data_IF_289232168761
#
_entry.id   IF_289232168761
#
_cell.length_a   1.000
_cell.length_b   1.000
_cell.length_c   1.000
_cell.angle_alpha   90.00
_cell.angle_beta   90.00
_cell.angle_gamma   90.00
#
_symmetry.space_group_name_H-M   'P 1'
#
loop_
_entity.id
_entity.type
_entity.pdbx_description
1 polymer ?
#
# COMPACT_ATOMS: atom_id res chain seq x y z
N UNK A 1 -9.43 5.95 -32.02
CA UNK A 1 -9.13 4.80 -30.89
C UNK A 1 -10.17 5.01 -29.76
N UNK A 2 -10.52 4.22 -28.92
CA UNK A 2 -11.57 3.72 -28.06
C UNK A 2 -10.86 4.22 -26.91
N UNK A 3 -11.59 5.28 -25.78
CA UNK A 3 -10.69 5.47 -25.20
C UNK A 3 -10.73 4.06 -23.76
N UNK A 4 -10.07 3.43 -23.91
CA UNK A 4 -9.81 2.19 -22.69
C UNK A 4 -10.43 2.75 -21.44
N UNK A 5 -10.12 3.90 -20.67
CA UNK A 5 -10.93 4.67 -19.40
C UNK A 5 -11.85 4.78 -19.40
N UNK A 6 -12.94 5.13 -20.38
CA UNK A 6 -13.93 5.22 -20.40
C UNK A 6 -14.89 4.13 -20.29
N UNK A 7 -14.53 2.85 -20.84
CA UNK A 7 -14.80 1.65 -21.19
C UNK A 7 -15.02 1.23 -19.79
N UNK A 8 -13.87 1.37 -19.11
CA UNK A 8 -14.05 1.33 -17.27
C UNK A 8 -14.51 1.79 -16.61
N UNK A 9 -14.97 3.15 -16.83
CA UNK A 9 -15.91 3.79 -15.73
C UNK A 9 -17.16 3.47 -16.32
N UNK A 10 -17.68 3.18 -17.67
CA UNK A 10 -19.18 2.46 -18.29
C UNK A 10 -19.16 1.74 -17.95
N UNK A 11 -18.44 0.37 -17.72
CA UNK A 11 -19.01 -0.87 -17.00
C UNK A 11 -19.01 -0.90 -15.57
N UNK A 12 -17.65 0.01 -14.90
CA UNK A 12 -17.97 -0.48 -13.52
C UNK A 12 -18.04 1.49 -12.91
N UNK A 13 -19.36 2.04 -13.02
CA UNK A 13 -18.99 3.47 -12.63
C UNK A 13 -18.45 3.18 -11.33
N UNK A 14 -18.24 2.06 -10.46
CA UNK A 14 -18.07 2.99 -8.56
C UNK A 14 -16.24 2.61 -9.07
N UNK A 15 -15.69 2.48 -10.52
CA UNK A 15 -13.98 1.87 -10.06
C UNK A 15 -13.31 2.81 -9.68
N UNK A 16 -12.21 2.54 -9.16
CA UNK A 16 -10.93 4.11 -8.32
C UNK A 16 -10.54 3.79 -9.50
N UNK A 17 -9.96 5.78 -9.43
CA UNK A 17 -8.90 6.08 -10.36
C UNK A 17 -7.70 5.00 -11.15
N UNK A 18 -6.90 4.79 -9.16
CA UNK A 18 -5.85 3.98 -9.54
C UNK A 18 -6.10 2.33 -10.43
N UNK A 19 -7.52 1.79 -10.35
CA UNK A 19 -7.79 0.48 -10.82
C UNK A 19 -8.25 0.51 -12.28
N UNK A 20 -8.80 1.75 -12.92
CA UNK A 20 -8.57 2.17 -14.07
C UNK A 20 -6.81 2.44 -15.02
N UNK A 21 -5.93 3.06 -14.28
CA UNK A 21 -4.59 3.24 -14.21
C UNK A 21 -4.23 1.85 -14.56
N UNK A 22 -4.11 0.79 -13.38
CA UNK A 22 -3.92 -0.61 -13.87
C UNK A 22 -4.59 -1.23 -15.12
N UNK A 23 -6.09 -1.01 -14.72
CA UNK A 23 -6.55 -2.18 -15.64
C UNK A 23 -6.06 -1.20 -17.02
N UNK A 24 -5.94 -0.38 -17.70
CA UNK A 24 -5.35 0.30 -18.68
C UNK A 24 -4.29 -0.75 -19.40
N UNK A 25 -3.06 -0.44 -18.34
CA UNK A 25 -1.71 -0.88 -18.45
C UNK A 25 -1.89 -2.40 -18.83
N UNK A 26 -3.13 -2.94 -17.58
CA UNK A 26 -2.94 -4.85 -18.48
C UNK A 26 -3.61 -5.14 -19.93
N UNK A 27 -4.56 -4.28 -20.45
CA UNK A 27 -5.38 -4.27 -21.45
C UNK A 27 -3.81 -3.77 -22.12
N UNK A 28 -3.24 -2.82 -22.52
CA UNK A 28 -2.09 -2.41 -23.66
C UNK A 28 -0.91 -3.55 -23.87
N UNK A 29 -0.85 -4.50 -22.60
CA UNK A 29 -0.08 -5.10 -21.96
C UNK A 29 -0.10 -6.73 -22.49
N UNK A 30 -1.83 -6.97 -22.50
CA UNK A 30 -2.54 -7.63 -23.39
C UNK A 30 -2.30 -8.01 -24.78
N UNK A 31 -2.62 -6.82 -25.45
CA UNK A 31 -2.77 -6.27 -26.71
C UNK A 31 -1.14 -6.75 -27.26
N UNK A 32 0.02 -5.93 -26.57
CA UNK A 32 1.21 -5.84 -27.41
C UNK A 32 1.70 -7.58 -26.97
N UNK A 33 1.31 -8.51 -26.03
CA UNK A 33 1.76 -9.45 -25.89
C UNK A 33 0.87 -10.65 -26.48
N UNK A 34 0.12 -10.53 -27.40
CA UNK A 34 -1.05 -11.17 -28.10
C UNK A 34 -1.17 -10.72 -29.90
N UNK A 35 -0.66 -9.76 -29.67
CA UNK A 35 -0.40 -8.39 -30.98
C UNK A 35 -2.28 -8.93 -31.80
N UNK A 36 -3.07 -8.30 -30.12
CA UNK A 36 -4.43 -8.04 -30.54
C UNK A 36 -5.08 -6.86 -30.50
N UNK A 37 -5.70 -6.36 -30.76
CA UNK A 37 -6.33 -5.01 -31.14
C UNK A 37 -7.19 -5.01 -29.93
N UNK A 38 -7.94 -4.53 -29.68
CA UNK A 38 -8.73 -3.83 -28.04
C UNK A 38 -9.98 -4.61 -28.62
N UNK A 39 -10.27 -4.23 -29.94
CA UNK A 39 -11.74 -5.16 -30.13
C UNK A 39 -11.86 -6.30 -30.23
N UNK A 40 -10.45 -6.85 -30.98
CA UNK A 40 -10.55 -8.43 -30.93
C UNK A 40 -10.32 -9.20 -29.33
N UNK A 41 -10.16 -8.56 -28.71
CA UNK A 41 -9.94 -9.35 -26.93
C UNK A 41 -11.17 -10.14 -26.92
N UNK A 42 -12.67 -9.75 -26.84
CA UNK A 42 -13.76 -10.82 -26.78
C UNK A 42 -14.11 -11.93 -27.59
N UNK A 43 -13.37 -11.78 -28.80
CA UNK A 43 -13.42 -13.04 -29.68
C UNK A 43 -12.26 -14.10 -29.66
N UNK A 44 -11.11 -13.43 -28.66
CA UNK A 44 -9.65 -14.43 -29.05
C UNK A 44 -9.05 -14.84 -27.22
N UNK A 45 -10.18 -15.38 -26.72
CA UNK A 45 -10.29 -16.15 -25.10
C UNK A 45 -8.89 -16.72 -25.35
N UNK A 46 -9.40 -18.10 -25.90
CA UNK A 46 -7.99 -19.25 -26.50
C UNK A 46 -6.38 -18.71 -26.48
N UNK A 47 -6.57 -17.66 -27.51
CA UNK A 47 -4.92 -17.24 -27.68
C UNK A 47 -4.69 -16.33 -26.31
N UNK A 48 -6.07 -15.73 -25.71
CA UNK A 48 -4.69 -15.04 -24.69
C UNK A 48 -4.99 -15.77 -23.35
N UNK A 49 -5.17 -17.14 -23.25
CA UNK A 49 -5.41 -18.38 -22.42
C UNK A 49 -3.69 -18.83 -22.54
N UNK A 50 -3.87 -19.16 -23.80
CA UNK A 50 -2.59 -19.99 -24.02
C UNK A 50 -1.27 -18.95 -24.15
N UNK A 51 -1.29 -17.59 -23.93
CA UNK A 51 -0.43 -16.56 -23.85
C UNK A 51 0.18 -16.18 -21.93
N UNK A 52 -0.79 -16.58 -21.70
CA UNK A 52 -0.68 -16.33 -20.06
C UNK A 52 -0.96 -17.32 -19.26
N UNK A 53 -0.61 -19.00 -20.06
CA UNK A 53 -0.78 -20.62 -19.07
C UNK A 53 0.34 -20.47 -17.85
N UNK A 54 1.37 -20.24 -18.22
CA UNK A 54 2.92 -20.24 -17.71
C UNK A 54 2.62 -19.06 -16.23
N UNK A 55 1.80 -18.08 -16.38
CA UNK A 55 1.84 -17.29 -15.14
C UNK A 55 1.20 -18.13 -13.90
N UNK A 56 1.61 -17.31 -12.66
CA UNK A 56 0.77 -17.90 -11.40
C UNK A 56 -0.64 -17.22 -11.76
N UNK A 57 -1.48 -18.34 -10.83
CA UNK A 57 -2.58 -18.28 -10.85
C UNK A 57 -3.44 -16.90 -10.35
N UNK A 58 -2.40 -16.27 -9.33
CA UNK A 58 -2.57 -15.34 -8.85
C UNK A 58 -2.86 -13.54 -9.82
N UNK A 59 -1.35 -14.11 -10.64
CA UNK A 59 -1.55 -13.01 -11.74
C UNK A 59 -2.47 -12.94 -12.83
N UNK A 60 -2.64 -14.52 -13.29
CA UNK A 60 -3.73 -14.62 -14.68
C UNK A 60 -5.12 -14.33 -13.79
N UNK A 61 -5.61 -14.45 -12.66
CA UNK A 61 -7.00 -13.86 -12.02
C UNK A 61 -6.95 -12.20 -12.05
N UNK A 62 -5.89 -11.48 -12.14
CA UNK A 62 -5.97 -9.92 -12.50
C UNK A 62 -6.21 -9.41 -13.82
N UNK A 63 -5.57 -10.48 -15.09
CA UNK A 63 -5.80 -9.97 -15.97
C UNK A 63 -7.14 -10.49 -16.39
N UNK A 64 -7.40 -11.73 -16.09
CA UNK A 64 -8.73 -12.11 -16.75
C UNK A 64 -10.06 -11.24 -15.63
N UNK A 65 -10.14 -10.79 -14.54
CA UNK A 65 -10.50 -9.99 -14.06
C UNK A 65 -10.88 -8.40 -14.91
N UNK A 66 -9.68 -8.00 -15.17
CA UNK A 66 -9.47 -6.21 -16.09
C UNK A 66 -9.96 -6.71 -17.47
N UNK A 67 -9.84 -8.23 -18.07
CA UNK A 67 -10.74 -8.60 -19.49
C UNK A 67 -12.24 -8.46 -19.24
N UNK A 68 -12.63 -8.96 -17.69
CA UNK A 68 -13.78 -9.21 -17.78
C UNK A 68 -14.75 -7.79 -17.76
N UNK A 69 -14.19 -6.91 -16.82
CA UNK A 69 -14.55 -5.98 -16.74
C UNK A 69 -14.57 -4.92 -18.19
N UNK A 70 -13.53 -5.31 -19.28
CA UNK A 70 -13.70 -4.70 -20.35
C UNK A 70 -14.71 -4.85 -21.11
N UNK A 71 -14.33 -6.22 -21.62
CA UNK A 71 -15.30 -6.61 -22.85
C UNK A 71 -16.51 -7.51 -22.26
N UNK A 72 -17.00 -7.37 -20.62
CA UNK A 72 -18.29 -8.11 -20.31
C UNK A 72 -18.20 -10.00 -21.16
N UNK A 73 -17.14 -10.07 -21.13
CA UNK A 73 -17.63 -11.86 -21.77
C UNK A 73 -16.91 -12.85 -20.34
N UNK A 74 -18.13 -13.37 -20.42
CA UNK A 74 -18.71 -14.40 -19.26
C UNK A 74 -17.41 -15.73 -18.80
N UNK A 75 -16.87 -16.03 -20.19
CA UNK A 75 -15.53 -16.84 -20.19
C UNK A 75 -14.74 -16.27 -19.39
N UNK A 76 -13.84 -15.19 -19.61
CA UNK A 76 -12.67 -14.12 -18.61
C UNK A 76 -13.43 -14.58 -17.01
N UNK A 77 -14.61 -14.05 -16.59
CA UNK A 77 -15.25 -14.34 -15.24
C UNK A 77 -14.98 -15.79 -14.66
N UNK A 78 -15.70 -16.59 -15.83
CA UNK A 78 -15.27 -17.97 -14.88
C UNK A 78 -13.66 -18.47 -15.03
N UNK A 79 -13.13 -18.02 -15.93
CA UNK A 79 -11.30 -18.29 -15.45
C UNK A 79 -10.57 -17.29 -14.45
N UNK A 80 -11.42 -16.09 -14.00
CA UNK A 80 -11.12 -15.25 -12.95
C UNK A 80 -11.57 -15.66 -11.43
N UNK A 81 -12.40 -16.70 -12.03
CA UNK A 81 -13.24 -17.44 -10.57
C UNK A 81 -12.15 -18.58 -10.23
N UNK A 82 -12.20 -19.33 -11.36
CA UNK A 82 -11.27 -20.76 -10.96
C UNK A 82 -10.09 -20.64 -10.76
N UNK A 83 -9.20 -19.16 -11.14
CA UNK A 83 -8.03 -18.96 -10.82
C UNK A 83 -7.61 -18.50 -9.04
N UNK A 84 -8.92 -17.49 -8.91
CA UNK A 84 -9.23 -17.40 -7.45
C UNK A 84 -9.60 -18.17 -6.79
N UNK A 85 -10.39 -19.25 -7.13
CA UNK A 85 -10.30 -20.63 -5.82
C UNK A 85 -8.84 -21.26 -5.54
N UNK A 86 -8.51 -21.39 -6.76
CA UNK A 86 -7.24 -22.20 -6.62
C UNK A 86 -5.78 -21.25 -6.09
N UNK A 87 -6.24 -19.61 -6.07
CA UNK A 87 -4.87 -19.14 -5.28
C UNK A 87 -5.44 -19.02 -3.75
N UNK A 88 -6.47 -19.17 -3.22
CA UNK A 88 -7.67 -19.38 -2.05
C UNK A 88 -6.94 -20.71 -1.69
N UNK A 89 -7.11 -21.67 -1.85
CA UNK A 89 -6.61 -23.09 -1.28
C UNK A 89 -4.91 -23.14 -1.15
N UNK A 90 -4.31 -22.42 -1.99
CA UNK A 90 -2.99 -22.24 -1.93
C UNK A 90 -2.42 -21.26 -0.62
N UNK A 91 -3.25 -19.96 -0.73
CA UNK A 91 -3.03 -19.18 0.43
C UNK A 91 -3.23 -19.95 1.67
N UNK A 92 -4.68 -20.73 1.89
CA UNK A 92 -5.09 -20.86 3.09
C UNK A 92 -4.30 -21.98 3.85
N UNK A 93 -3.09 -22.57 3.07
CA UNK A 93 -2.60 -23.63 3.65
C UNK A 93 -0.74 -23.03 4.53
N UNK A 94 -1.42 -21.82 4.39
CA UNK A 94 -0.50 -20.64 5.43
C UNK A 94 1.21 -21.14 5.01
N UNK A 95 1.70 -21.68 4.45
CA UNK A 95 3.32 -21.93 3.72
C UNK A 95 3.68 -20.43 3.45
N UNK A 96 4.92 -20.16 3.95
CA UNK A 96 5.57 -19.25 3.35
C UNK A 96 6.55 -19.83 2.15
N UNK A 97 6.84 -19.16 1.46
CA UNK A 97 7.61 -19.39 -0.06
C UNK A 97 9.11 -19.23 0.50
N UNK A 98 10.17 -19.82 -0.13
CA UNK A 98 11.18 -19.66 0.14
C UNK A 98 11.80 -18.13 0.04
N UNK A 99 11.16 -17.29 -1.00
CA UNK A 99 11.44 -15.78 -0.32
C UNK A 99 11.41 -15.43 0.55
N UNK A 100 10.17 -15.46 1.27
CA UNK A 100 9.38 -15.18 2.45
C UNK A 100 10.17 -15.57 3.52
N UNK A 101 10.65 -16.87 3.55
CA UNK A 101 11.50 -17.22 4.86
C UNK A 101 12.93 -16.80 4.67
N UNK A 102 13.45 -16.71 3.63
CA UNK A 102 14.33 -15.89 3.77
C UNK A 102 14.85 -14.70 4.18
N UNK A 103 13.28 -13.38 3.87
CA UNK A 103 13.18 -12.48 4.36
C UNK A 103 12.25 -12.09 5.52
N UNK A 104 12.25 -12.80 6.67
CA UNK A 104 11.47 -13.36 7.30
C UNK A 104 12.31 -13.06 8.78
N UNK A 105 11.84 -11.70 9.52
CA UNK A 105 12.13 -11.28 10.87
C UNK A 105 11.40 -11.88 12.11
N UNK A 106 12.32 -11.89 12.82
CA UNK A 106 11.60 -12.39 14.06
C UNK A 106 11.28 -11.54 15.27
N UNK A 107 11.02 -11.85 15.90
CA UNK A 107 10.15 -10.31 17.69
C UNK A 107 11.64 -9.75 17.77
N UNK A 108 12.68 -10.58 18.21
CA UNK A 108 14.08 -10.27 18.82
C UNK A 108 14.89 -9.33 17.66
N UNK A 109 14.98 -9.62 16.62
CA UNK A 109 15.38 -8.92 15.10
C UNK A 109 14.45 -7.65 15.21
N UNK A 110 13.39 -7.48 15.10
CA UNK A 110 12.64 -6.05 15.48
C UNK A 110 13.26 -5.11 16.47
N UNK A 111 13.46 -5.72 17.77
CA UNK A 111 13.37 -5.10 18.99
C UNK A 111 14.54 -4.65 19.12
N UNK A 112 15.77 -5.25 18.27
CA UNK A 112 17.06 -4.85 17.94
C UNK A 112 17.19 -3.68 17.42
N UNK A 113 16.25 -3.89 15.65
CA UNK A 113 16.19 -3.05 15.01
C UNK A 113 15.66 -1.31 15.83
N UNK A 114 14.57 -1.75 16.41
CA UNK A 114 13.89 -0.69 16.94
C UNK A 114 14.97 -0.17 18.19
N UNK A 115 15.49 -0.65 19.06
CA UNK A 115 16.62 -0.14 19.77
C UNK A 115 17.55 0.39 19.31
N UNK A 116 18.63 0.33 17.98
CA UNK A 116 19.23 0.57 17.49
C UNK A 116 18.63 2.55 16.75
N UNK A 117 17.22 2.30 16.19
CA UNK A 117 16.52 3.82 15.68
C UNK A 117 16.72 4.57 16.49
N UNK A 118 16.34 4.34 18.13
CA UNK A 118 15.99 4.55 19.04
C UNK A 118 16.87 5.51 19.79
N UNK A 119 18.13 4.64 19.66
CA UNK A 119 19.78 5.11 19.89
C UNK A 119 20.08 6.31 19.09
N UNK A 120 19.88 6.18 17.59
CA UNK A 120 20.48 7.13 16.86
C UNK A 120 19.12 8.33 17.03
N UNK A 121 18.22 8.22 16.60
CA UNK A 121 17.26 9.59 17.12
C UNK A 121 17.45 10.06 18.70
N UNK A 122 17.73 9.63 19.59
CA UNK A 122 17.95 9.68 20.88
C UNK A 122 19.41 10.89 20.79
N UNK A 123 20.24 10.18 19.58
CA UNK A 123 21.98 11.43 19.41
C UNK A 123 20.99 12.82 18.84
N UNK A 124 20.36 12.59 17.43
CA UNK A 124 19.97 13.37 17.10
C UNK A 124 19.34 14.85 17.68
N UNK A 125 18.04 14.11 18.60
CA UNK A 125 17.33 14.90 19.58
C UNK A 125 18.30 15.98 20.40
N UNK A 126 19.44 15.45 21.01
CA UNK A 126 20.29 16.26 21.90
C UNK A 126 20.94 17.25 20.98
N UNK A 127 21.32 17.47 19.49
CA UNK A 127 21.85 18.64 18.93
C UNK A 127 20.79 20.02 19.35
N UNK A 128 21.26 20.87 19.28
CA UNK A 128 20.47 22.42 19.15
C UNK A 128 19.54 22.62 18.09
N UNK A 129 20.53 22.24 17.27
CA UNK A 129 18.85 22.36 15.87
C UNK A 129 19.45 21.10 14.72
N UNK A 130 18.38 20.63 14.18
CA UNK A 130 18.16 19.53 13.86
C UNK A 130 18.26 19.68 12.22
N UNK A 131 19.02 19.14 11.35
CA UNK A 131 19.44 18.85 10.52
C UNK A 131 18.18 18.27 9.24
N UNK A 132 18.01 18.66 8.09
CA UNK A 132 17.36 17.40 7.50
C UNK A 132 17.54 15.80 7.88
N UNK A 133 18.75 15.93 7.39
CA UNK A 133 19.44 14.49 7.68
C UNK A 133 19.18 13.72 9.41
N UNK A 134 19.12 14.97 10.31
CA UNK A 134 18.78 14.05 12.01
C UNK A 134 17.04 14.08 11.77
N UNK A 135 16.16 15.08 10.78
CA UNK A 135 15.33 14.67 10.89
C UNK A 135 14.40 13.35 10.73
N UNK A 136 15.44 12.76 8.98
CA UNK A 136 15.21 11.65 8.17
C UNK A 136 16.01 10.53 9.32
N UNK A 137 16.75 10.49 10.23
CA UNK A 137 17.03 9.59 10.96
C UNK A 137 15.99 9.53 11.79
N UNK A 138 15.44 10.74 12.74
CA UNK A 138 14.51 10.83 13.86
C UNK A 138 13.28 10.06 13.13
N UNK A 139 12.92 10.42 11.65
CA UNK A 139 11.68 9.67 11.19
C UNK A 139 11.44 8.38 10.81
N UNK A 140 13.00 7.52 10.75
CA UNK A 140 12.92 6.32 10.79
C UNK A 140 12.70 5.35 11.98
N UNK A 141 12.67 5.71 12.93
CA UNK A 141 12.62 5.63 14.18
C UNK A 141 10.45 5.43 14.07
N UNK A 142 10.34 6.97 14.05
CA UNK A 142 8.99 6.43 14.30
C UNK A 142 8.33 5.78 13.31
N UNK A 143 8.94 5.62 12.28
CA UNK A 143 8.79 4.56 11.05
C UNK A 143 8.25 3.06 11.45
N UNK A 144 9.50 2.80 12.44
CA UNK A 144 9.97 1.45 13.26
C UNK A 144 8.46 1.47 14.58
N UNK A 145 8.49 2.38 15.13
CA UNK A 145 7.73 2.18 15.95
C UNK A 145 5.85 2.77 15.41
N UNK A 146 5.67 2.84 14.20
CA UNK A 146 3.96 2.57 13.68
C UNK A 146 4.24 1.05 13.04
N UNK A 147 4.95 0.73 12.42
CA UNK A 147 4.95 -0.67 11.43
C UNK A 147 5.77 -1.88 12.02
N UNK A 148 6.13 -1.47 13.09
CA UNK A 148 7.07 -2.98 13.18
C UNK A 148 6.20 -3.74 14.66
N UNK A 149 5.35 -3.23 15.23
CA UNK A 149 4.27 -4.15 15.79
C UNK A 149 4.56 -4.32 17.19
N UNK A 150 5.45 -3.28 17.81
CA UNK A 150 5.97 -3.32 18.93
C UNK A 150 4.87 -2.60 19.68
N UNK A 151 4.07 -1.21 19.32
CA UNK A 151 3.33 -0.62 19.79
C UNK A 151 1.64 -0.87 20.05
N UNK A 152 1.47 -1.03 19.03
CA UNK A 152 0.47 -1.57 17.59
C UNK A 152 0.64 -2.33 16.80
N UNK A 153 -0.63 -3.03 16.46
CA UNK A 153 -0.59 -4.06 14.85
C UNK A 153 -0.27 -3.00 13.96
N UNK A 154 0.61 -3.13 12.74
CA UNK A 154 0.68 -2.58 11.73
C UNK A 154 -0.29 -2.25 10.86
N UNK A 155 -0.21 -1.15 10.28
CA UNK A 155 -1.51 -0.68 8.95
C UNK A 155 -0.55 -0.74 7.37
N UNK A 156 -1.58 -0.03 7.03
CA UNK A 156 -0.96 -0.20 5.52
C UNK A 156 -0.05 0.72 5.73
N UNK A 157 0.89 1.37 4.77
CA UNK A 157 1.71 2.08 4.22
C UNK A 157 1.16 3.91 3.94
N UNK A 158 -0.22 3.44 3.06
CA UNK A 158 -0.69 4.32 2.56
C UNK A 158 -1.45 5.32 4.14
N UNK A 159 -1.98 4.06 4.90
CA UNK A 159 -2.76 4.91 6.00
C UNK A 159 -1.94 6.17 7.05
N UNK A 160 -0.03 6.00 7.17
CA UNK A 160 0.70 6.66 7.72
C UNK A 160 1.20 7.82 6.37
N UNK A 161 1.01 7.64 5.62
CA UNK A 161 1.95 8.60 4.20
C UNK A 161 0.61 9.39 4.20
N UNK A 162 -0.58 8.92 4.56
CA UNK A 162 -1.53 10.32 4.23
C UNK A 162 -2.16 11.13 5.70
N UNK A 163 -1.44 10.60 7.12
CA UNK A 163 -1.47 11.29 8.08
C UNK A 163 -0.73 12.64 8.38
N UNK A 164 -1.64 13.28 8.49
CA UNK A 164 -1.44 14.94 8.95
C UNK A 164 -1.36 15.15 10.72
N UNK A 165 0.02 16.12 11.01
CA UNK A 165 0.16 16.83 12.23
C UNK A 165 0.03 18.38 12.41
N UNK A 166 -0.27 18.90 11.31
CA UNK A 166 -0.51 20.74 11.30
C UNK A 166 -1.63 20.02 10.02
N UNK A 167 -2.20 21.65 10.42
CA UNK A 167 -3.52 22.05 8.90
C UNK A 167 -4.22 20.81 8.55
N UNK A 168 -4.93 20.05 9.93
CA UNK A 168 -5.93 18.91 9.70
C UNK A 168 -7.23 19.50 9.15
N UNK A 169 -7.50 18.57 8.38
CA UNK A 169 -9.38 18.54 8.30
C UNK A 169 -9.78 16.98 8.69
N UNK A 170 -10.36 17.60 10.24
CA UNK A 170 -10.86 15.72 10.62
C UNK A 170 -12.00 15.21 10.28
N UNK A 171 -12.31 15.50 9.24
CA UNK A 171 -13.30 14.88 7.91
C UNK A 171 -12.61 14.09 7.47
N UNK A 172 -11.71 14.47 6.79
CA UNK A 172 -10.87 13.69 5.18
C UNK A 172 -9.44 13.00 5.81
N UNK A 173 -8.61 13.92 6.65
CA UNK A 173 -7.42 13.63 7.10
C UNK A 173 -7.13 12.64 8.21
N UNK A 174 -5.90 11.60 8.09
CA UNK A 174 -5.45 10.98 9.19
C UNK A 174 -5.19 11.56 10.59
N UNK A 175 -5.20 11.62 11.71
CA UNK A 175 -4.28 12.22 12.59
C UNK A 175 -4.34 12.02 13.50
N UNK A 176 -3.25 12.22 14.64
CA UNK A 176 -3.59 12.09 16.05
C UNK A 176 -4.40 12.83 17.20
N UNK A 177 -5.68 12.17 17.73
CA UNK A 177 -6.42 13.14 18.76
C UNK A 177 -6.40 12.11 20.16
N UNK A 178 -5.91 13.31 20.80
CA UNK A 178 -5.82 12.76 22.09
C UNK A 178 -4.83 11.87 22.52
N UNK A 179 -5.10 10.95 22.84
CA UNK A 179 -4.77 9.03 22.81
C UNK A 179 -5.28 8.06 21.80
N UNK A 180 -5.77 8.50 20.48
CA UNK A 180 -6.28 8.14 19.54
C UNK A 180 -5.73 8.47 18.14
N UNK A 181 -5.04 7.26 17.36
CA UNK A 181 -5.04 7.63 15.91
C UNK A 181 -6.36 7.32 14.87
N UNK A 182 -6.83 8.38 14.82
CA UNK A 182 -7.87 8.87 13.51
C UNK A 182 -7.70 7.88 12.54
N UNK A 183 -8.22 7.55 11.70
CA UNK A 183 -8.21 7.51 10.01
C UNK A 183 -8.92 7.33 9.50
N UNK A 184 -9.23 8.53 8.67
CA UNK A 184 -10.32 8.80 7.48
C UNK A 184 -9.45 8.71 6.33
N UNK A 185 -8.65 8.84 5.50
CA UNK A 185 -7.88 8.59 3.99
C UNK A 185 -7.50 7.04 4.51
N UNK A 186 -8.12 5.41 3.97
CA UNK A 186 -7.18 4.65 3.57
C UNK A 186 -8.36 3.78 2.99
N UNK A 187 -7.53 2.79 2.19
CA UNK A 187 -7.99 2.03 1.28
C UNK A 187 -9.18 1.29 1.32
N UNK A 188 -10.24 1.27 2.68
CA UNK A 188 -11.39 0.70 2.47
C UNK A 188 -12.46 1.49 3.62
N UNK A 189 -12.09 2.77 3.58
CA UNK A 189 -13.00 4.19 4.45
C UNK A 189 -14.39 3.25 3.52
N UNK A 190 -14.43 3.73 2.36
CA UNK A 190 -16.05 3.58 1.69
C UNK A 190 -17.05 2.13 2.26
N UNK A 191 -16.07 1.22 2.96
CA UNK A 191 -16.78 -0.17 3.95
C UNK A 191 -16.49 0.16 5.05
N UNK A 192 -15.93 1.05 5.80
CA UNK A 192 -15.72 0.83 6.94
C UNK A 192 -15.85 1.99 7.95
N UNK A 193 -15.70 2.83 6.96
CA UNK A 193 -16.09 4.52 7.80
C UNK A 193 -14.43 4.99 8.48
N UNK A 194 -14.90 6.16 9.38
CA UNK A 194 -13.46 6.68 10.02
C UNK A 194 -13.36 5.00 11.11
N UNK A 195 -12.07 5.05 11.16
CA UNK A 195 -11.23 4.31 12.19
C UNK A 195 -10.61 4.88 13.43
N UNK A 196 -10.71 4.05 14.60
CA UNK A 196 -9.80 4.65 15.91
C UNK A 196 -9.33 3.52 16.36
N UNK A 197 -7.73 3.78 16.75
CA UNK A 197 -6.56 3.31 17.16
C UNK A 197 -6.16 3.72 18.49
N UNK A 198 -6.40 3.16 19.63
CA UNK A 198 -6.20 3.46 20.63
C UNK A 198 -3.98 3.76 20.81
N UNK A 199 -3.80 4.43 21.18
CA UNK A 199 -2.38 4.84 20.70
C UNK A 199 -1.80 5.10 22.60
N UNK A 200 -0.91 3.96 22.61
CA UNK A 200 -0.55 3.28 23.92
C UNK A 200 0.28 4.78 24.35
N UNK A 201 0.53 4.98 25.85
CA UNK A 201 1.31 6.09 26.51
C UNK A 201 2.72 6.38 25.97
N UNK A 202 3.30 5.21 25.87
CA UNK A 202 4.30 5.43 25.11
C UNK A 202 4.83 6.12 23.51
N UNK A 203 3.72 5.56 22.68
CA UNK A 203 3.84 6.01 21.32
C UNK A 203 3.43 7.20 20.90
N UNK A 204 2.62 7.49 21.89
CA UNK A 204 1.93 8.98 22.14
C UNK A 204 3.34 9.99 22.60
N UNK A 205 3.88 9.40 23.59
CA UNK A 205 4.97 10.45 23.91
C UNK A 205 6.31 10.49 22.90
N UNK A 206 6.61 9.57 21.77
CA UNK A 206 7.05 9.33 20.56
C UNK A 206 6.91 10.59 19.87
N UNK A 207 5.66 10.03 19.85
CA UNK A 207 5.04 10.64 18.57
C UNK A 207 4.87 12.56 18.65
N UNK A 208 4.66 12.93 19.94
CA UNK A 208 4.10 13.77 20.14
C UNK A 208 5.47 14.55 20.66
N UNK A 209 6.73 14.32 21.11
CA UNK A 209 8.31 14.42 20.45
C UNK A 209 8.11 15.17 18.89
N UNK A 210 7.67 14.15 18.59
CA UNK A 210 8.66 14.01 16.76
C UNK A 210 7.85 15.23 16.43
N UNK A 211 6.31 15.51 16.23
CA UNK A 211 5.29 16.60 16.23
C UNK A 211 5.66 17.56 16.26
N UNK A 212 6.57 17.79 17.67
CA UNK A 212 6.90 19.09 18.06
C UNK A 212 8.19 19.47 17.36
N UNK A 213 9.04 18.84 16.69
CA UNK A 213 10.71 18.45 16.28
C UNK A 213 10.31 18.45 14.12
N UNK A 214 8.97 18.62 13.96
CA UNK A 214 8.85 18.31 12.66
C UNK A 214 8.15 19.15 11.84
N UNK A 215 8.79 20.12 10.58
CA UNK A 215 8.87 20.96 9.98
C UNK A 215 7.48 21.01 9.22
N UNK A 216 6.96 20.12 8.96
CA UNK A 216 5.90 20.09 7.74
C UNK A 216 4.70 19.60 8.32
N UNK A 217 3.84 19.55 7.56
CA UNK A 217 2.42 19.23 7.88
C UNK A 217 1.96 18.25 7.85
N UNK A 218 2.92 16.74 7.80
CA UNK A 218 2.38 15.56 7.45
C UNK A 218 3.61 14.59 8.47
N UNK A 219 3.13 13.48 8.97
CA UNK A 219 3.66 12.74 9.78
C UNK A 219 5.08 12.74 9.17
N UNK A 220 4.93 11.55 8.04
CA UNK A 220 5.71 11.17 7.12
C UNK A 220 6.47 12.29 5.81
N UNK A 221 7.47 12.46 5.89
CA UNK A 221 8.10 13.60 4.36
C UNK A 221 9.55 12.74 4.04
N UNK A 222 9.57 13.38 2.67
CA UNK A 222 10.66 12.99 1.66
C UNK A 222 11.47 13.98 2.27
N UNK A 223 13.02 13.77 1.81
CA UNK A 223 14.26 14.79 1.69
C UNK A 223 14.18 16.14 1.60
N UNK A 224 12.80 16.59 0.66
CA UNK A 224 12.86 17.42 0.38
C UNK A 224 11.21 19.00 1.10
N UNK A 225 10.73 17.71 2.03
CA UNK A 225 9.77 18.68 2.76
C UNK A 225 8.58 18.04 2.86
N UNK A 226 8.55 17.54 1.45
CA UNK A 226 7.13 16.87 0.56
C UNK A 226 7.15 15.59 1.19
N UNK A 227 5.41 15.33 1.50
CA UNK A 227 4.54 14.29 1.91
C UNK A 227 5.08 13.23 1.13
N UNK A 228 5.68 11.97 2.40
CA UNK A 228 6.45 10.86 1.74
C UNK A 228 5.16 9.90 0.94
N UNK A 229 5.19 9.16 0.03
CA UNK A 229 4.95 8.09 -0.94
C UNK A 229 4.70 6.99 -0.53
N UNK A 230 3.45 6.09 0.10
CA UNK A 230 3.99 4.81 -0.16
C UNK A 230 4.65 3.79 -0.88
N UNK A 231 5.66 4.28 -1.68
CA UNK A 231 6.21 3.57 -2.53
C UNK A 231 8.02 3.76 -2.34
N UNK A 232 7.87 4.85 -1.67
CA UNK A 232 9.20 5.82 -0.86
C UNK A 232 9.11 5.66 0.71
N UNK A 233 8.46 5.13 1.09
CA UNK A 233 8.35 4.50 2.49
C UNK A 233 8.23 3.61 2.31
N UNK A 234 7.77 2.12 1.69
CA UNK A 234 8.09 0.95 1.27
C UNK A 234 9.57 0.99 1.07
N UNK A 235 10.53 1.57 0.20
CA UNK A 235 11.96 1.39 -0.26
C UNK A 235 12.69 1.74 1.39
N UNK A 236 12.22 2.36 2.20
CA UNK A 236 12.89 2.48 3.32
C UNK A 236 12.63 1.05 4.50
N UNK A 237 11.37 0.62 4.31
CA UNK A 237 11.70 -0.95 5.14
C UNK A 237 12.19 -1.78 4.52
N UNK A 238 12.74 -2.19 3.51
CA UNK A 238 13.22 -3.09 2.73
C UNK A 238 14.63 -2.71 2.92
N UNK A 239 15.81 -1.38 3.07
CA UNK A 239 17.29 -1.22 3.20
C UNK A 239 17.12 -1.61 5.07
#
# INVERSE_FOLDING_TARGET
>A
MNNIESVFEKNKPNISKSSIKTYTSIIRSVCKKTGLNVDELSANVEKIVDTYKDLKQSSRKTIYATLYVFTENKKFQTLMVDDSNASSITASKHEKTEAQEASWINKEQIEKIYNEHKQQANVCYKKGTLSMADLQTIQQYIIICLLGGIFIAPRRLLDYTEFKIKNIDKSTDNYLDKSNLIFNAYKTKKYYNQQSVDCPKELKSILNKWIKNNPTDYLLFDANGNKLTSVKLNQRLVK
#
